data_IF_341133979311
#
_entry.id   IF_341133979311
#
_cell.length_a   1.000
_cell.length_b   1.000
_cell.length_c   1.000
_cell.angle_alpha   90.00
_cell.angle_beta   90.00
_cell.angle_gamma   90.00
#
_symmetry.space_group_name_H-M   'P 1'
#
loop_
_entity.id
_entity.type
_entity.pdbx_description
1 polymer ?
#
# COMPACT_ATOMS: atom_id res chain seq x y z
N UNK A 1 -24.32 -14.82 -17.42
CA UNK A 1 -24.96 -15.21 -15.92
C UNK A 1 -24.42 -14.82 -14.91
N UNK A 2 -24.83 -14.00 -13.73
CA UNK A 2 -24.33 -14.43 -12.50
C UNK A 2 -23.60 -15.68 -11.85
N UNK A 3 -22.39 -15.19 -11.44
CA UNK A 3 -21.74 -16.33 -11.02
C UNK A 3 -21.14 -15.89 -9.27
N UNK A 4 -21.04 -17.06 -8.35
CA UNK A 4 -20.54 -17.52 -7.38
C UNK A 4 -18.91 -17.51 -7.15
N UNK A 5 -18.24 -16.54 -6.66
CA UNK A 5 -16.73 -17.07 -6.71
C UNK A 5 -16.48 -16.93 -5.77
N UNK A 6 -15.75 -18.36 -4.94
CA UNK A 6 -14.85 -18.07 -3.55
C UNK A 6 -13.53 -17.87 -3.53
N UNK A 7 -12.94 -17.12 -2.71
CA UNK A 7 -11.62 -16.30 -2.46
C UNK A 7 -11.04 -18.30 -1.59
N UNK A 8 -10.11 -18.43 -2.54
CA UNK A 8 -9.28 -19.43 -1.69
C UNK A 8 -8.17 -19.46 -0.39
N UNK A 9 -8.40 -18.22 -0.27
CA UNK A 9 -7.32 -17.52 1.09
C UNK A 9 -8.37 -17.91 2.25
N UNK A 10 -9.08 -16.24 2.07
CA UNK A 10 -9.94 -16.64 3.24
C UNK A 10 -11.42 -16.91 3.34
N UNK A 11 -11.53 -18.00 1.85
CA UNK A 11 -12.82 -18.54 1.86
C UNK A 11 -14.24 -17.55 1.63
N UNK A 12 -13.97 -16.23 1.64
CA UNK A 12 -15.08 -15.51 1.37
C UNK A 12 -15.90 -15.99 -0.20
N UNK A 13 -17.02 -15.49 -0.25
CA UNK A 13 -17.90 -15.94 -1.51
C UNK A 13 -18.53 -14.07 -2.24
N UNK A 14 -18.10 -13.95 -3.01
CA UNK A 14 -18.11 -13.42 -4.28
C UNK A 14 -19.40 -13.14 -5.26
N UNK A 15 -20.17 -12.17 -5.19
CA UNK A 15 -21.28 -12.58 -6.45
C UNK A 15 -20.65 -11.66 -7.74
N UNK A 16 -20.29 -12.50 -8.66
CA UNK A 16 -19.97 -11.81 -10.03
C UNK A 16 -21.07 -11.29 -10.68
N UNK A 17 -21.78 -10.42 -11.47
CA UNK A 17 -22.79 -9.69 -12.16
C UNK A 17 -22.78 -9.35 -12.75
N UNK A 18 -21.92 -8.98 -14.09
CA UNK A 18 -21.44 -8.37 -15.06
C UNK A 18 -22.80 -7.45 -15.92
N UNK A 19 -23.73 -8.18 -15.72
CA UNK A 19 -24.70 -7.48 -16.27
C UNK A 19 -25.18 -5.92 -15.23
N UNK A 20 -25.01 -5.96 -14.14
CA UNK A 20 -25.09 -4.49 -13.42
C UNK A 20 -24.28 -3.34 -13.74
N UNK A 21 -23.31 -3.72 -14.65
CA UNK A 21 -22.76 -2.44 -15.28
C UNK A 21 -23.10 -1.67 -16.19
N UNK A 22 -23.88 -2.53 -16.69
CA UNK A 22 -25.03 -1.56 -17.81
C UNK A 22 -26.87 -0.74 -17.17
N UNK A 23 -26.45 -0.85 -15.85
CA UNK A 23 -27.38 0.16 -15.01
C UNK A 23 -27.39 1.35 -15.14
N UNK A 24 -28.64 2.21 -16.09
CA UNK A 24 -27.91 3.96 -16.00
C UNK A 24 -27.91 4.06 -14.24
N UNK A 25 -27.56 5.26 -14.31
CA UNK A 25 -27.37 5.95 -12.53
C UNK A 25 -27.96 7.30 -13.11
N UNK A 26 -29.19 7.36 -12.65
CA UNK A 26 -29.90 8.40 -12.35
C UNK A 26 -28.57 10.01 -11.99
N UNK A 27 -27.66 9.25 -10.49
CA UNK A 27 -26.26 10.25 -10.17
C UNK A 27 -25.07 10.12 -11.28
N UNK A 28 -25.16 11.27 -11.76
CA UNK A 28 -23.78 11.69 -12.75
C UNK A 28 -22.72 11.49 -12.26
N UNK A 29 -21.40 10.82 -12.54
CA UNK A 29 -20.40 10.63 -12.36
C UNK A 29 -19.64 11.76 -12.61
N UNK A 30 -19.64 13.11 -12.51
CA UNK A 30 -18.68 13.93 -12.23
C UNK A 30 -17.31 13.43 -12.40
N UNK A 31 -16.75 13.80 -13.36
CA UNK A 31 -15.32 13.70 -13.64
C UNK A 31 -14.61 14.68 -12.59
N UNK A 32 -13.85 14.36 -11.79
CA UNK A 32 -13.44 15.36 -10.80
C UNK A 32 -12.11 15.83 -11.39
N UNK A 33 -12.37 17.30 -12.30
CA UNK A 33 -10.84 18.26 -12.36
C UNK A 33 -9.66 18.35 -11.31
N UNK A 34 -8.62 18.00 -11.37
CA UNK A 34 -7.47 17.94 -10.04
C UNK A 34 -7.60 19.44 -10.26
N UNK A 35 -7.83 19.97 -8.90
CA UNK A 35 -7.76 21.41 -8.76
C UNK A 35 -6.58 21.57 -9.03
N UNK A 36 -6.25 23.01 -9.23
CA UNK A 36 -4.69 23.87 -10.19
C UNK A 36 -3.95 23.54 -8.54
N UNK A 37 -2.79 23.70 -9.38
CA UNK A 37 -1.63 23.38 -8.31
C UNK A 37 -1.34 24.63 -7.37
N UNK A 38 -2.23 24.18 -5.80
CA UNK A 38 -1.71 25.41 -4.72
C UNK A 38 -0.82 25.75 -4.40
N UNK A 39 -0.19 26.84 -4.34
CA UNK A 39 0.92 27.21 -3.76
C UNK A 39 0.90 26.82 -2.05
N UNK A 40 0.00 26.62 -1.32
CA UNK A 40 0.17 26.36 0.10
C UNK A 40 0.39 25.12 0.37
N UNK A 41 0.10 23.80 -0.55
CA UNK A 41 0.55 22.71 -0.50
C UNK A 41 1.80 22.65 0.70
N UNK A 42 1.28 21.90 1.78
CA UNK A 42 2.31 21.44 2.80
C UNK A 42 2.98 20.77 2.50
N UNK A 43 3.03 19.69 1.24
CA UNK A 43 3.78 18.46 0.88
C UNK A 43 4.54 18.60 -0.62
N UNK A 44 4.55 20.61 -1.31
CA UNK A 44 5.40 21.11 -2.07
C UNK A 44 6.71 21.47 -1.77
N UNK A 45 7.78 21.22 -2.65
CA UNK A 45 9.30 22.07 -1.45
C UNK A 45 8.96 23.56 -1.44
N UNK A 46 9.85 24.16 -0.60
CA UNK A 46 9.56 25.51 0.16
C UNK A 46 8.76 25.82 1.06
N UNK A 47 7.88 24.79 1.19
CA UNK A 47 6.72 24.46 2.42
C UNK A 47 6.92 23.31 3.49
N UNK A 48 8.39 23.19 3.84
CA UNK A 48 8.94 22.57 4.73
C UNK A 48 8.52 22.63 6.28
N UNK A 49 8.36 23.95 6.35
CA UNK A 49 8.08 24.61 7.56
C UNK A 49 6.74 24.12 7.85
N UNK A 50 6.22 23.66 7.01
CA UNK A 50 4.25 23.44 7.48
C UNK A 50 4.41 21.87 7.64
N UNK A 51 5.47 21.17 7.28
CA UNK A 51 4.84 19.98 8.07
C UNK A 51 6.09 19.45 9.38
N UNK A 52 6.06 18.51 10.04
CA UNK A 52 6.84 17.84 11.15
C UNK A 52 8.36 17.74 10.04
N UNK A 53 9.42 17.66 11.39
CA UNK A 53 10.57 17.10 10.93
C UNK A 53 11.26 15.59 10.06
N UNK A 54 11.07 15.94 9.12
CA UNK A 54 11.65 14.86 8.04
C UNK A 54 12.29 13.69 8.93
N UNK A 55 12.06 12.27 9.29
CA UNK A 55 12.39 11.31 9.66
C UNK A 55 13.65 11.05 8.62
N UNK A 56 13.38 10.75 7.38
CA UNK A 56 13.90 10.26 6.29
C UNK A 56 13.67 10.70 5.15
N UNK A 57 14.97 10.92 4.15
CA UNK A 57 14.62 12.15 2.91
C UNK A 57 16.01 11.56 2.03
N UNK A 58 15.40 11.50 0.67
CA UNK A 58 16.37 11.28 -0.26
C UNK A 58 16.15 12.74 -1.38
N UNK A 59 17.87 13.35 -0.99
CA UNK A 59 17.85 14.54 -1.32
C UNK A 59 19.28 14.77 -2.12
N UNK A 60 19.16 15.95 -2.68
CA UNK A 60 20.33 16.55 -3.33
C UNK A 60 21.86 16.49 -2.71
N UNK A 61 23.02 15.71 -3.06
CA UNK A 61 24.46 16.34 -1.90
C UNK A 61 24.63 17.79 -2.32
N UNK A 62 24.89 18.33 -0.38
CA UNK A 62 24.96 19.63 0.20
C UNK A 62 23.59 20.29 0.13
N UNK A 63 22.63 19.98 0.12
CA UNK A 63 21.21 20.12 0.75
C UNK A 63 21.20 20.23 2.06
N UNK A 64 20.13 20.63 2.73
CA UNK A 64 20.08 20.52 4.72
C UNK A 64 18.42 20.16 4.51
N UNK A 65 18.64 19.07 5.49
CA UNK A 65 17.24 18.05 6.33
C UNK A 65 16.28 19.64 7.01
N UNK A 66 14.90 18.99 6.08
CA UNK A 66 13.75 19.84 6.43
C UNK A 66 14.07 21.61 5.45
N UNK A 67 14.65 21.35 4.69
CA UNK A 67 15.12 22.43 3.21
C UNK A 67 14.86 21.57 2.10
N UNK A 68 14.23 22.36 0.79
CA UNK A 68 14.43 22.34 -0.31
C UNK A 68 15.29 21.58 -0.71
N UNK A 69 15.04 20.67 -2.34
CA UNK A 69 16.49 19.48 -2.90
C UNK A 69 15.83 18.36 -2.26
N UNK A 70 15.08 17.53 -1.46
CA UNK A 70 14.50 15.91 -1.76
C UNK A 70 14.18 16.20 -3.01
N UNK A 71 13.68 14.37 -3.10
CA UNK A 71 12.71 14.14 -4.46
C UNK A 71 11.67 13.23 -3.37
N UNK A 72 12.53 12.33 -2.13
CA UNK A 72 11.10 11.39 -1.52
C UNK A 72 11.19 11.94 -0.30
N UNK A 73 10.29 12.53 1.06
CA UNK A 73 10.89 12.92 1.75
C UNK A 73 9.39 12.20 3.02
N UNK A 74 10.04 11.23 4.26
CA UNK A 74 9.36 10.81 4.96
C UNK A 74 9.03 11.74 6.42
N UNK A 75 7.97 11.88 6.89
CA UNK A 75 7.38 12.48 7.73
C UNK A 75 6.57 12.06 8.91
N UNK A 76 6.41 12.27 10.13
CA UNK A 76 5.81 11.62 10.86
C UNK A 76 4.12 12.62 10.37
N UNK A 77 3.31 12.09 10.69
CA UNK A 77 1.55 12.40 9.97
C UNK A 77 1.38 13.27 11.78
N UNK A 78 1.20 14.74 11.07
CA UNK A 78 0.61 16.01 11.78
C UNK A 78 -0.37 15.54 12.59
N UNK A 79 -1.34 14.19 12.08
CA UNK A 79 -2.40 14.03 13.06
C UNK A 79 -2.43 12.41 13.21
N UNK A 80 -1.51 11.75 13.62
CA UNK A 80 -1.12 10.88 13.93
C UNK A 80 -2.59 9.86 14.46
N UNK A 81 -2.57 8.59 13.89
CA UNK A 81 -3.73 7.54 14.41
C UNK A 81 -3.38 6.83 15.43
N UNK A 82 -2.01 6.87 15.81
CA UNK A 82 -1.34 6.20 16.85
C UNK A 82 -0.42 7.44 16.98
N UNK A 83 -0.37 6.64 18.63
CA UNK A 83 0.91 7.91 19.20
C UNK A 83 2.34 6.86 19.62
N UNK A 84 3.56 7.77 19.39
CA UNK A 84 5.07 6.32 19.01
C UNK A 84 5.36 6.31 20.57
N UNK A 85 4.66 7.69 21.90
CA UNK A 85 5.58 7.43 22.93
C UNK A 85 4.80 7.04 24.25
N UNK A 86 4.87 6.16 25.19
CA UNK A 86 4.37 5.79 25.88
C UNK A 86 4.44 4.07 25.68
N UNK A 87 3.58 3.54 26.58
CA UNK A 87 3.63 1.96 26.78
C UNK A 87 1.91 1.40 26.21
N UNK A 88 1.96 0.46 26.26
CA UNK A 88 0.39 -0.59 25.40
C UNK A 88 -0.38 -0.21 26.72
N UNK A 89 0.11 -0.57 27.85
CA UNK A 89 -0.92 -0.46 28.72
C UNK A 89 -1.97 -0.92 29.04
N UNK A 90 -2.19 -2.59 28.48
CA UNK A 90 -2.94 -3.32 28.07
C UNK A 90 -3.59 -3.68 29.22
N UNK A 91 -5.07 -3.99 29.52
CA UNK A 91 -5.85 -3.98 30.67
C UNK A 91 -7.23 -4.69 30.06
N UNK A 92 -8.07 -5.32 31.16
CA UNK A 92 -9.06 -5.97 30.46
C UNK A 92 -10.35 -5.10 31.99
N UNK A 93 -11.60 -4.77 31.50
CA UNK A 93 -12.67 -4.80 32.50
C UNK A 93 -14.09 -5.28 32.11
N UNK A 94 -13.87 -6.37 32.87
CA UNK A 94 -14.70 -7.49 32.62
C UNK A 94 -14.37 -8.80 31.20
N UNK A 95 -15.03 -8.15 30.30
CA UNK A 95 -15.28 -8.95 29.12
C UNK A 95 -14.57 -8.26 27.81
N UNK A 96 -13.83 -6.74 28.23
CA UNK A 96 -13.53 -6.23 27.35
C UNK A 96 -12.61 -5.89 27.49
N UNK A 97 -11.49 -6.17 26.47
CA UNK A 97 -9.97 -5.39 26.74
C UNK A 97 -9.85 -4.17 25.71
N UNK A 98 -8.86 -3.36 26.57
CA UNK A 98 -8.13 -1.61 26.46
C UNK A 98 -6.69 -2.23 26.45
N UNK A 99 -5.93 -1.05 25.28
CA UNK A 99 -4.83 -0.65 25.44
C UNK A 99 -4.90 0.48 24.75
N UNK A 100 -3.47 1.43 25.39
CA UNK A 100 -3.29 2.70 24.77
C UNK A 100 -2.94 2.59 23.22
N UNK A 101 -3.17 3.89 22.51
CA UNK A 101 -3.24 3.54 21.36
C UNK A 101 -1.68 3.67 20.64
N UNK A 102 -0.93 3.39 21.07
CA UNK A 102 0.89 3.17 21.25
C UNK A 102 1.10 2.56 19.30
N UNK A 103 1.54 3.36 18.88
CA UNK A 103 1.94 3.03 17.02
C UNK A 103 2.82 3.92 16.34
N UNK A 104 2.97 4.06 15.45
CA UNK A 104 3.57 5.12 14.36
C UNK A 104 2.29 5.57 13.15
N UNK A 105 2.43 6.74 12.55
CA UNK A 105 2.02 7.37 11.74
C UNK A 105 2.69 8.25 10.88
N UNK A 106 3.08 7.50 9.61
CA UNK A 106 4.06 8.28 9.00
C UNK A 106 3.72 9.23 7.18
N UNK A 107 3.74 9.09 7.01
CA UNK A 107 3.20 10.37 5.50
C UNK A 107 4.79 10.02 4.50
N UNK A 108 4.93 9.14 3.15
CA UNK A 108 5.79 9.22 2.32
C UNK A 108 5.78 10.17 1.46
N UNK A 109 6.12 11.23 1.17
CA UNK A 109 5.65 12.64 0.00
C UNK A 109 6.80 11.62 -1.18
N UNK A 110 5.87 11.86 -1.75
CA UNK A 110 6.73 10.15 -3.05
C UNK A 110 7.76 11.37 -4.00
N UNK A 111 7.12 12.46 -4.20
CA UNK A 111 7.49 13.20 -5.64
C UNK A 111 7.40 14.73 -5.19
N UNK A 112 8.60 15.73 -5.38
CA UNK A 112 8.67 17.18 -5.33
C UNK A 112 7.36 17.58 -6.30
N UNK A 113 6.74 16.76 -7.16
CA UNK A 113 6.31 17.15 -8.53
C UNK A 113 4.77 16.95 -7.69
N UNK A 114 3.55 18.40 -7.35
CA UNK A 114 2.08 18.25 -6.96
C UNK A 114 1.21 17.12 -7.59
N UNK A 115 1.31 17.12 -8.58
CA UNK A 115 0.50 16.60 -9.39
C UNK A 115 0.61 15.19 -10.06
N UNK A 116 2.00 14.67 -10.14
CA UNK A 116 2.91 13.33 -10.95
C UNK A 116 1.98 12.04 -10.16
N UNK A 117 1.10 11.37 -11.01
CA UNK A 117 0.93 9.88 -10.83
C UNK A 117 2.19 9.22 -10.70
N UNK A 118 2.33 7.57 -10.38
CA UNK A 118 3.53 6.89 -10.71
C UNK A 118 3.87 6.61 -12.48
N UNK A 119 2.91 7.03 -13.15
CA UNK A 119 2.86 7.04 -14.60
C UNK A 119 4.31 7.73 -15.04
N UNK A 120 3.65 8.82 -14.33
CA UNK A 120 4.49 10.28 -14.89
C UNK A 120 5.75 10.11 -14.22
N UNK A 121 6.46 9.66 -13.31
CA UNK A 121 7.83 9.39 -13.21
C UNK A 121 8.59 8.24 -13.64
N UNK A 122 9.75 8.99 -13.48
CA UNK A 122 10.96 7.77 -13.97
C UNK A 122 11.08 6.56 -13.25
N UNK A 123 11.55 5.42 -13.73
CA UNK A 123 11.49 4.40 -12.95
C UNK A 123 12.55 4.33 -11.91
N UNK A 124 13.85 5.06 -11.58
CA UNK A 124 13.88 5.32 -10.48
C UNK A 124 13.46 5.70 -9.71
N UNK A 125 13.06 6.65 -9.90
CA UNK A 125 11.65 7.79 -8.43
C UNK A 125 10.94 6.97 -7.71
N UNK A 126 9.97 6.26 -8.49
CA UNK A 126 9.69 4.86 -8.41
C UNK A 126 10.27 3.94 -7.45
N UNK A 127 11.55 3.58 -7.83
CA UNK A 127 12.41 2.26 -6.90
C UNK A 127 12.80 3.37 -5.75
N UNK A 128 13.18 4.37 -5.62
CA UNK A 128 13.09 5.74 -4.45
C UNK A 128 12.42 5.51 -3.23
N UNK A 129 11.11 5.41 -4.04
CA UNK A 129 9.82 5.22 -3.04
C UNK A 129 9.57 3.92 -2.16
N UNK A 130 9.75 2.86 -3.26
CA UNK A 130 9.96 1.56 -2.63
C UNK A 130 11.07 1.39 -1.73
N UNK A 131 12.48 1.78 -1.65
CA UNK A 131 13.37 1.84 -0.57
C UNK A 131 12.98 2.65 0.28
N UNK A 132 12.25 3.85 0.45
CA UNK A 132 12.05 4.47 1.51
C UNK A 132 10.45 3.66 2.42
N UNK A 133 9.78 2.68 1.50
CA UNK A 133 9.19 1.98 2.13
C UNK A 133 9.65 0.85 3.04
N UNK A 134 10.82 0.36 2.77
CA UNK A 134 11.22 -0.90 3.28
C UNK A 134 12.19 -0.22 4.25
N UNK A 135 12.90 1.06 4.27
CA UNK A 135 13.94 1.35 5.24
C UNK A 135 12.99 1.82 6.68
N UNK A 136 11.66 2.61 6.23
CA UNK A 136 10.85 2.56 7.29
C UNK A 136 10.82 1.52 8.02
N UNK A 137 10.07 0.64 7.28
CA UNK A 137 9.38 -0.67 7.75
C UNK A 137 10.09 -1.21 8.76
N UNK A 138 12.05 -1.23 8.11
CA UNK A 138 13.08 -1.95 8.79
C UNK A 138 13.21 -0.90 10.38
N UNK A 139 13.10 0.22 10.22
CA UNK A 139 13.35 1.15 10.99
C UNK A 139 12.00 0.87 12.26
N UNK A 140 10.62 0.84 11.70
CA UNK A 140 9.57 0.71 12.99
C UNK A 140 9.96 -0.96 13.08
N UNK A 141 10.10 -1.43 12.37
CA UNK A 141 10.39 -2.91 13.63
C UNK A 141 11.36 -3.08 14.45
N UNK A 142 12.38 -2.46 15.05
CA UNK A 142 13.33 -2.35 16.30
C UNK A 142 12.24 -2.13 17.26
N UNK A 143 10.88 -1.58 16.72
CA UNK A 143 10.28 -1.18 18.30
C UNK A 143 9.33 -2.82 18.29
N UNK A 144 10.11 -2.77 19.54
CA UNK A 144 9.11 -4.49 19.63
C UNK A 144 7.37 -4.89 20.17
N UNK A 145 6.80 -3.14 20.64
CA UNK A 145 5.39 -2.78 20.74
C UNK A 145 4.43 -3.15 19.18
N UNK A 146 5.17 -3.08 18.25
CA UNK A 146 4.52 -3.16 16.66
C UNK A 146 4.63 -4.77 16.17
N UNK A 147 3.35 -5.03 16.23
CA UNK A 147 3.34 -6.39 15.47
C UNK A 147 3.06 -6.18 14.28
N UNK A 148 2.68 -5.48 13.32
CA UNK A 148 2.27 -5.02 11.91
C UNK A 148 2.59 -3.71 11.50
N UNK A 149 3.01 -3.46 10.54
CA UNK A 149 3.46 -2.53 9.76
C UNK A 149 2.30 -2.24 8.25
N UNK A 150 1.40 -1.43 8.45
CA UNK A 150 0.82 -1.00 6.62
C UNK A 150 1.37 -0.21 5.89
N UNK A 151 1.53 -0.57 4.70
CA UNK A 151 1.98 0.88 3.96
C UNK A 151 0.24 0.60 2.52
N UNK A 152 0.18 2.09 2.68
CA UNK A 152 -1.07 1.94 1.73
C UNK A 152 -1.22 3.81 1.90
N UNK A 153 -1.43 3.80 -0.04
CA UNK A 153 -1.90 4.69 -0.50
C UNK A 153 -3.70 5.30 -0.87
N UNK A 154 -3.95 6.31 -0.26
CA UNK A 154 -5.50 6.85 -1.40
C UNK A 154 -4.82 7.92 -2.44
N UNK A 155 -5.48 7.47 -3.31
CA UNK A 155 -5.14 8.80 -4.70
C UNK A 155 -6.88 8.95 -5.12
N UNK A 156 -6.79 10.16 -4.99
CA UNK A 156 -8.62 10.84 -5.60
C UNK A 156 -9.27 10.69 -4.33
N UNK A 157 -9.87 12.07 -4.36
CA UNK A 157 -10.96 11.95 -3.21
C UNK A 157 -11.86 11.21 -2.72
N UNK A 158 -12.34 10.57 -3.85
CA UNK A 158 -13.18 9.10 -3.88
C UNK A 158 -12.84 8.10 -2.73
N UNK A 159 -11.52 8.34 -3.04
CA UNK A 159 -10.45 7.09 -1.80
C UNK A 159 -10.24 7.60 -0.58
N UNK A 160 -10.82 9.17 -0.68
CA UNK A 160 -10.62 9.56 0.71
C UNK A 160 -9.05 10.22 1.04
N UNK A 161 -8.49 10.54 -0.10
CA UNK A 161 -7.63 11.61 -0.16
C UNK A 161 -7.78 12.66 0.18
N UNK A 162 -7.19 13.27 1.00
CA UNK A 162 -7.36 14.46 1.47
C UNK A 162 -6.31 15.57 0.59
N UNK A 163 -5.46 15.13 0.55
CA UNK A 163 -4.13 16.11 -0.64
C UNK A 163 -3.78 15.73 -1.94
N UNK A 164 -4.13 16.29 -2.81
CA UNK A 164 -3.55 15.65 -4.01
C UNK A 164 -2.19 15.13 -4.39
N UNK A 165 -1.10 16.03 -3.42
CA UNK A 165 -0.10 15.58 -3.88
C UNK A 165 0.12 14.46 -3.60
N UNK A 166 1.44 13.67 -4.13
CA UNK A 166 1.83 12.38 -4.04
C UNK A 166 2.33 11.88 -2.68
N UNK A 167 1.41 11.27 -2.36
CA UNK A 167 2.19 11.16 -0.83
C UNK A 167 1.37 9.11 -0.77
N UNK A 168 1.92 8.47 0.00
CA UNK A 168 1.63 6.96 0.81
C UNK A 168 1.66 7.33 2.31
N UNK A 169 1.35 6.71 3.05
CA UNK A 169 0.96 6.53 4.75
C UNK A 169 1.40 5.03 4.77
N UNK A 170 2.18 5.20 6.15
CA UNK A 170 2.79 3.65 7.15
C UNK A 170 2.45 4.00 8.32
N UNK A 171 1.86 2.84 8.71
CA UNK A 171 1.06 2.75 9.78
C UNK A 171 1.84 1.45 10.45
N UNK A 172 2.48 1.96 11.64
CA UNK A 172 3.12 0.70 12.73
C UNK A 172 2.30 0.67 13.86
N UNK A 173 1.17 -0.55 14.15
CA UNK A 173 0.53 -0.98 15.39
C UNK A 173 1.06 -2.46 16.15
N UNK A 174 0.48 -1.96 17.29
CA UNK A 174 0.61 -3.20 18.23
C UNK A 174 -0.04 -4.52 18.10
N UNK A 175 -1.04 -4.69 16.92
CA UNK A 175 -2.36 -5.77 16.67
C UNK A 175 -2.08 -5.98 15.14
N UNK A 176 -2.32 -7.11 14.82
CA UNK A 176 -2.22 -7.56 13.18
C UNK A 176 -3.70 -7.62 12.98
N UNK A 177 -3.87 -6.71 11.96
CA UNK A 177 -5.39 -6.70 11.49
C UNK A 177 -6.24 -7.81 10.97
N UNK A 178 -7.38 -7.40 10.79
CA UNK A 178 -8.34 -8.68 10.99
C UNK A 178 -8.40 -9.44 9.66
N UNK A 179 -7.90 -8.64 8.53
CA UNK A 179 -7.93 -9.48 7.49
C UNK A 179 -6.45 -10.34 7.41
N UNK A 180 -5.26 -9.55 7.74
CA UNK A 180 -4.32 -10.21 7.57
C UNK A 180 -3.98 -11.41 8.09
N UNK A 181 -4.79 -11.48 9.67
CA UNK A 181 -5.15 -13.02 10.57
C UNK A 181 -5.62 -13.69 9.49
N UNK A 182 -6.92 -13.71 9.07
CA UNK A 182 -7.29 -14.23 7.91
C UNK A 182 -6.83 -15.04 7.30
N UNK A 183 -6.13 -14.28 6.33
CA UNK A 183 -4.70 -14.27 5.49
C UNK A 183 -3.79 -15.29 5.84
N UNK A 184 -3.77 -14.83 6.79
CA UNK A 184 -2.15 -16.36 7.57
C UNK A 184 -2.88 -17.34 8.18
N UNK A 185 -3.95 -17.49 8.69
CA UNK A 185 -5.01 -18.74 9.20
C UNK A 185 -5.24 -19.61 7.43
N UNK A 186 -5.97 -18.96 6.39
CA UNK A 186 -5.76 -19.20 5.22
C UNK A 186 -5.19 -20.20 4.34
N UNK A 187 -4.10 -19.51 4.84
CA UNK A 187 -2.28 -19.86 3.85
C UNK A 187 -1.79 -21.07 4.96
N UNK A 188 -1.86 -21.28 6.04
CA UNK A 188 -1.40 -22.16 7.08
C UNK A 188 -2.90 -23.41 6.78
N UNK A 189 -3.70 -23.56 6.99
CA UNK A 189 -4.67 -24.14 6.38
C UNK A 189 -4.24 -24.74 4.92
N UNK A 190 -4.48 -23.82 3.91
CA UNK A 190 -4.19 -24.67 2.46
C UNK A 190 -2.61 -25.32 2.92
N UNK A 191 -1.60 -25.16 3.04
CA UNK A 191 -0.69 -25.25 3.38
C UNK A 191 -0.45 -26.65 3.95
N UNK A 192 -0.98 -26.55 5.21
CA UNK A 192 -1.65 -28.01 6.01
C UNK A 192 -2.16 -29.39 5.23
N UNK A 193 -3.07 -28.80 4.21
CA UNK A 193 -3.76 -29.92 3.50
C UNK A 193 -2.94 -30.55 2.60
N UNK A 194 -2.16 -29.15 1.77
CA UNK A 194 -1.59 -29.56 0.16
C UNK A 194 -0.30 -29.29 0.02
N UNK A 195 0.85 -28.97 1.78
CA UNK A 195 1.74 -29.17 1.71
C UNK A 195 2.76 -28.20 0.77
N UNK A 196 2.17 -27.27 0.28
CA UNK A 196 2.27 -25.65 -0.76
C UNK A 196 1.73 -24.49 -0.16
N UNK A 197 2.44 -23.75 -0.73
CA UNK A 197 1.87 -22.48 -0.58
C UNK A 197 0.65 -21.97 -1.53
N UNK A 198 -0.49 -21.19 -1.11
CA UNK A 198 -1.51 -20.80 -1.66
C UNK A 198 -1.25 -19.69 -3.00
N UNK A 199 -0.55 -19.11 -2.41
CA UNK A 199 0.23 -17.92 -3.00
C UNK A 199 0.49 -18.36 -4.29
N UNK A 200 1.81 -19.03 -4.61
CA UNK A 200 2.67 -19.93 -5.41
C UNK A 200 1.47 -20.69 -6.06
N UNK A 201 0.71 -21.58 -5.82
CA UNK A 201 -0.67 -22.12 -6.61
C UNK A 201 -1.17 -21.18 -7.26
N UNK A 202 -1.70 -20.13 -6.63
CA UNK A 202 -2.15 -19.12 -7.62
C UNK A 202 -1.69 -18.80 -8.50
N UNK A 203 0.06 -18.03 -8.58
CA UNK A 203 0.46 -18.11 -9.57
C UNK A 203 0.30 -18.89 -10.43
N UNK A 204 0.57 -20.01 -10.14
CA UNK A 204 1.08 -21.11 -11.39
C UNK A 204 0.09 -21.32 -12.28
N UNK A 205 -1.72 -21.45 -11.90
CA UNK A 205 -2.60 -21.68 -12.15
C UNK A 205 -3.30 -20.72 -13.02
N UNK A 206 -2.67 -19.26 -12.61
CA UNK A 206 -3.01 -18.25 -13.70
C UNK A 206 -2.11 -17.58 -14.46
N UNK A 207 -0.76 -18.61 -14.42
CA UNK A 207 0.50 -17.99 -15.30
C UNK A 207 -0.35 -19.34 -16.63
N UNK A 208 -0.64 -20.68 -16.17
CA UNK A 208 -1.20 -22.12 -17.12
C UNK A 208 -2.32 -21.24 -17.88
N UNK A 209 -3.58 -20.69 -17.26
CA UNK A 209 -4.66 -20.43 -17.56
C UNK A 209 -4.73 -18.99 -18.32
N UNK A 210 -3.51 -18.24 -18.32
CA UNK A 210 -3.06 -16.65 -19.17
C UNK A 210 -4.51 -15.90 -19.65
N UNK A 211 -5.48 -15.61 -18.87
CA UNK A 211 -6.82 -15.18 -18.67
C UNK A 211 -6.96 -13.84 -18.10
N UNK A 212 -6.24 -13.65 -16.67
CA UNK A 212 -6.33 -13.11 -15.62
C UNK A 212 -5.41 -12.17 -15.69
N UNK A 213 -4.17 -11.92 -16.32
CA UNK A 213 -3.20 -11.41 -16.19
C UNK A 213 -3.00 -9.81 -16.61
N UNK A 214 -2.75 -8.96 -16.38
CA UNK A 214 -2.87 -7.58 -16.71
C UNK A 214 -1.72 -7.13 -16.59
N UNK A 215 -0.75 -7.52 -16.31
CA UNK A 215 0.75 -7.06 -16.56
C UNK A 215 1.81 -8.17 -15.59
N UNK A 216 2.84 -8.20 -16.19
CA UNK A 216 4.02 -9.14 -16.19
C UNK A 216 5.02 -9.20 -16.22
N UNK A 217 6.60 -9.02 -14.98
CA UNK A 217 7.81 -9.27 -15.45
C UNK A 217 8.70 -10.34 -14.96
N UNK A 218 9.88 -10.39 -14.87
CA UNK A 218 10.66 -11.27 -14.08
C UNK A 218 10.36 -11.77 -13.01
N UNK A 219 10.10 -10.88 -12.08
CA UNK A 219 10.05 -11.14 -10.70
C UNK A 219 8.80 -11.19 -10.45
N UNK A 220 8.10 -10.19 -11.13
CA UNK A 220 5.94 -9.85 -10.08
C UNK A 220 5.33 -10.20 -11.19
N UNK A 221 4.02 -10.91 -10.99
CA UNK A 221 2.97 -10.83 -11.87
C UNK A 221 1.97 -10.32 -10.85
N UNK A 222 1.15 -9.27 -11.78
CA UNK A 222 -0.19 -8.36 -11.79
C UNK A 222 -1.08 -9.33 -12.53
N UNK A 223 -2.61 -9.66 -10.98
CA UNK A 223 -3.61 -10.43 -11.52
C UNK A 223 -5.20 -9.67 -11.46
N UNK A 224 -5.78 -10.14 -12.20
CA UNK A 224 -7.13 -9.74 -11.24
C UNK A 224 -7.78 -10.94 -10.66
N UNK A 225 -7.90 -10.73 -9.61
CA UNK A 225 -7.91 -12.10 -8.12
C UNK A 225 -9.38 -12.55 -9.10
N UNK A 226 -9.46 -14.22 -8.71
CA UNK A 226 -10.52 -14.83 -9.43
C UNK A 226 -12.11 -14.66 -8.78
N UNK A 227 -11.75 -13.71 -7.44
CA UNK A 227 -12.88 -13.57 -6.52
C UNK A 227 -12.75 -12.01 -6.49
N UNK A 228 -12.16 -11.01 -7.53
CA UNK A 228 -12.37 -10.10 -7.15
C UNK A 228 -13.46 -9.61 -6.02
N UNK A 229 -13.64 -8.54 -5.27
CA UNK A 229 -14.30 -7.64 -4.57
C UNK A 229 -14.75 -6.32 -5.57
N UNK A 230 -13.86 -5.63 -5.90
CA UNK A 230 -13.82 -4.16 -6.67
C UNK A 230 -13.37 -4.62 -8.20
N UNK A 231 -14.38 -3.86 -9.12
CA UNK A 231 -14.36 -3.68 -10.47
C UNK A 231 -12.81 -3.23 -10.90
N UNK A 232 -11.71 -4.23 -11.50
CA UNK A 232 -10.58 -3.90 -11.85
C UNK A 232 -9.85 -3.84 -10.97
N UNK A 233 -10.33 -5.19 -9.96
CA UNK A 233 -9.22 -5.05 -8.43
C UNK A 233 -7.91 -5.49 -9.17
N UNK A 234 -6.59 -5.55 -8.74
CA UNK A 234 -5.42 -6.17 -9.02
C UNK A 234 -4.45 -6.59 -8.00
N UNK A 235 -3.80 -7.67 -8.14
CA UNK A 235 -3.30 -7.78 -7.26
C UNK A 235 -1.42 -8.42 -7.77
N UNK A 236 -0.78 -7.54 -7.18
CA UNK A 236 0.85 -7.69 -7.98
C UNK A 236 1.54 -9.04 -6.40
N UNK A 237 2.08 -9.73 -7.10
CA UNK A 237 2.17 -11.16 -6.22
C UNK A 237 4.40 -11.45 -6.66
N UNK A 238 4.98 -12.13 -6.05
CA UNK A 238 6.22 -11.93 -6.27
C UNK A 238 6.18 -13.58 -7.03
N UNK A 239 6.78 -13.88 -7.79
CA UNK A 239 7.17 -15.21 -8.58
C UNK A 239 7.37 -15.91 -7.68
N UNK A 240 8.89 -15.45 -7.31
CA UNK A 240 9.60 -16.47 -5.81
C UNK A 240 9.30 -16.46 -4.90
N UNK A 241 8.96 -17.27 -4.30
CA UNK A 241 8.38 -17.63 -2.79
C UNK A 241 8.62 -16.27 -1.68
N UNK A 242 8.21 -15.60 -1.35
CA UNK A 242 8.47 -14.44 -0.07
C UNK A 242 7.45 -14.18 0.32
N UNK A 243 7.96 -13.93 2.21
CA UNK A 243 6.90 -13.85 2.75
C UNK A 243 7.05 -12.13 3.51
N UNK A 244 8.03 -11.43 2.99
CA UNK A 244 8.15 -10.37 3.66
C UNK A 244 8.59 -9.36 3.00
N UNK A 245 8.02 -8.05 2.87
CA UNK A 245 8.15 -6.66 1.95
C UNK A 245 9.65 -6.31 2.14
N UNK A 246 10.32 -6.14 3.04
CA UNK A 246 11.25 -5.85 3.62
C UNK A 246 12.74 -6.82 3.10
N UNK A 247 12.62 -7.83 2.26
CA UNK A 247 13.53 -8.96 1.76
C UNK A 247 13.73 -8.60 0.54
N UNK A 248 12.98 -7.62 0.00
CA UNK A 248 12.89 -7.30 -1.37
C UNK A 248 14.65 -7.43 -1.52
N UNK A 249 14.68 -7.64 -2.85
CA UNK A 249 16.38 -7.30 -3.80
C UNK A 249 16.31 -6.43 -4.84
N UNK A 250 17.87 -5.71 -4.59
CA UNK A 250 17.56 -4.66 -5.83
C UNK A 250 17.05 -5.01 -7.24
N UNK A 251 16.97 -6.17 -7.48
CA UNK A 251 16.34 -6.10 -9.02
C UNK A 251 14.72 -6.37 -8.98
N UNK A 252 14.93 -7.48 -8.02
CA UNK A 252 12.95 -6.73 -7.57
C UNK A 252 12.42 -5.76 -7.16
N UNK A 253 13.53 -4.53 -6.47
CA UNK A 253 12.23 -3.69 -6.08
C UNK A 253 12.37 -2.80 -8.05
N UNK A 254 13.44 -3.21 -8.86
CA UNK A 254 13.29 -2.15 -9.77
C UNK A 254 12.25 -2.90 -10.75
N UNK A 255 11.87 -4.15 -10.73
CA UNK A 255 10.60 -4.66 -11.16
C UNK A 255 9.51 -4.47 -10.70
N UNK A 256 9.64 -4.64 -9.48
CA UNK A 256 8.23 -4.01 -8.73
C UNK A 256 7.88 -2.69 -9.23
N UNK A 257 8.96 -1.47 -9.38
CA UNK A 257 8.76 -0.01 -9.61
C UNK A 257 8.17 -0.11 -11.34
N UNK A 258 8.50 -0.98 -12.08
CA UNK A 258 8.45 -1.15 -13.17
C UNK A 258 6.75 -1.16 -13.49
N UNK A 259 6.61 -2.96 -12.69
CA UNK A 259 5.10 -2.93 -12.52
C UNK A 259 4.50 -2.41 -11.95
N UNK A 260 4.72 -1.34 -11.16
CA UNK A 260 3.73 -0.40 -10.19
C UNK A 260 3.56 0.89 -11.75
N UNK A 261 4.19 0.97 -12.16
CA UNK A 261 3.79 1.72 -13.36
C UNK A 261 3.16 1.82 -13.94
N UNK A 262 3.02 0.32 -14.88
CA UNK A 262 2.63 0.15 -15.86
C UNK A 262 0.83 -0.16 -15.68
N UNK A 263 0.54 -0.70 -14.18
CA UNK A 263 -0.40 -0.61 -13.61
C UNK A 263 -1.37 0.68 -13.34
N UNK A 264 -0.92 2.06 -12.70
CA UNK A 264 -1.08 3.08 -12.50
C UNK A 264 -0.74 4.14 -12.95
N UNK A 265 -0.85 3.95 -14.61
CA UNK A 265 -0.56 4.70 -16.40
C UNK A 265 -2.45 4.64 -16.57
#
# INVERSE_FOLDING_TARGET
>A
MPELRRDPIIGRWVIIATERGKIQSDFSKSAEELPPINSSCPFCPGNENKTPSEILSFREPGTKRNEKGWWVRVIPNKYPVLGVEGNLNRRGEGMFDFMDGIGAHEVVIETAKHNAAFCDLENKSVEEIIWAWRDRMLDLKKDMRFEYVLIFKNHGMAAGASLVHPHSQIIAMPTVPVRVKQELEGGRNYFEYKERCVFCDIIREEIEANVRIVSENEDFICITPFASRFPFETCILPKTHSSAFEDLQKHEVANLALILRDING
#
